data_IF_365862627164
#
_entry.id   IF_365862627164
#
_cell.length_a   1.000
_cell.length_b   1.000
_cell.length_c   1.000
_cell.angle_alpha   90.00
_cell.angle_beta   90.00
_cell.angle_gamma   90.00
#
_symmetry.space_group_name_H-M   'P 1'
#
loop_
_entity.id
_entity.type
_entity.pdbx_description
1 polymer ?
#
# COMPACT_ATOMS: atom_id res chain seq x y z
N UNK A 1 9.07 -19.73 -35.07
CA UNK A 1 8.60 -18.42 -34.26
C UNK A 1 8.60 -19.19 -32.82
N UNK A 2 8.96 -18.83 -31.96
CA UNK A 2 9.57 -19.34 -30.04
C UNK A 2 7.95 -18.91 -30.13
N UNK A 3 7.41 -19.57 -29.03
CA UNK A 3 6.01 -19.84 -28.84
C UNK A 3 6.30 -18.75 -27.31
N UNK A 4 5.35 -17.80 -26.73
CA UNK A 4 5.45 -17.35 -25.85
C UNK A 4 4.86 -17.63 -24.82
N UNK A 5 5.66 -17.92 -23.66
CA UNK A 5 5.54 -18.39 -22.27
C UNK A 5 4.08 -17.89 -21.78
N UNK A 6 3.27 -19.00 -21.65
CA UNK A 6 2.02 -18.72 -20.60
C UNK A 6 1.92 -19.50 -19.16
N UNK A 7 1.09 -19.08 -18.28
CA UNK A 7 0.86 -19.57 -17.14
C UNK A 7 2.21 -19.71 -15.95
N UNK A 8 3.35 -19.30 -16.52
CA UNK A 8 4.22 -19.33 -15.65
C UNK A 8 4.36 -18.84 -14.26
N UNK A 9 3.58 -17.83 -13.70
CA UNK A 9 3.20 -17.23 -12.46
C UNK A 9 4.36 -16.27 -11.83
N UNK A 10 4.08 -16.19 -10.74
CA UNK A 10 5.26 -15.29 -10.40
C UNK A 10 6.72 -16.01 -9.77
N UNK A 11 8.01 -15.19 -10.06
CA UNK A 11 8.87 -16.44 -9.60
C UNK A 11 9.16 -16.72 -8.27
N UNK A 12 9.43 -17.68 -7.98
CA UNK A 12 9.54 -17.76 -6.66
C UNK A 12 10.17 -17.16 -5.69
N UNK A 13 9.82 -16.52 -4.81
CA UNK A 13 10.08 -15.62 -3.67
C UNK A 13 11.52 -16.33 -3.03
N UNK A 14 11.72 -17.66 -3.34
CA UNK A 14 13.11 -18.43 -2.48
C UNK A 14 14.07 -17.95 -3.15
N UNK A 15 14.35 -17.32 -4.51
CA UNK A 15 15.37 -17.02 -5.39
C UNK A 15 15.62 -15.73 -4.87
N UNK A 16 14.98 -14.68 -4.42
CA UNK A 16 15.23 -13.20 -4.26
C UNK A 16 15.28 -12.99 -2.76
N UNK A 17 15.34 -14.70 -1.73
CA UNK A 17 16.00 -13.99 -0.48
C UNK A 17 17.19 -13.68 -0.27
N UNK A 18 17.64 -12.80 0.87
CA UNK A 18 18.97 -12.40 1.02
C UNK A 18 19.56 -13.99 1.90
N UNK A 19 20.62 -13.89 1.75
CA UNK A 19 21.41 -15.14 1.94
C UNK A 19 21.09 -15.71 3.76
N UNK A 20 21.33 -14.35 4.33
CA UNK A 20 21.19 -14.57 6.21
C UNK A 20 19.41 -15.16 6.01
N UNK A 21 18.54 -14.44 5.29
CA UNK A 21 17.33 -14.90 5.36
C UNK A 21 16.55 -16.65 5.21
N UNK A 22 17.35 -16.51 3.86
CA UNK A 22 17.29 -17.74 3.69
C UNK A 22 17.56 -18.79 4.20
N UNK A 23 19.21 -18.99 5.06
CA UNK A 23 19.25 -19.86 5.92
C UNK A 23 18.49 -19.98 6.96
N UNK A 24 17.84 -18.83 7.33
CA UNK A 24 16.90 -19.13 8.48
C UNK A 24 15.82 -18.88 8.81
N UNK A 25 15.36 -19.50 7.77
CA UNK A 25 13.69 -19.77 6.41
C UNK A 25 13.30 -20.05 7.85
N UNK A 26 12.04 -19.66 8.88
CA UNK A 26 10.90 -20.47 9.81
C UNK A 26 11.97 -20.55 11.12
N UNK A 27 13.34 -19.97 11.50
CA UNK A 27 13.99 -20.51 12.30
C UNK A 27 14.71 -19.21 13.12
N UNK A 28 13.62 -18.64 13.16
CA UNK A 28 13.21 -17.27 14.11
C UNK A 28 13.24 -17.53 15.90
N UNK A 29 14.51 -16.60 16.45
CA UNK A 29 14.29 -17.06 17.71
C UNK A 29 13.50 -15.70 18.46
N UNK A 30 13.50 -14.49 18.16
CA UNK A 30 12.91 -13.00 18.07
C UNK A 30 13.37 -11.99 17.29
N UNK A 31 12.83 -11.06 17.75
CA UNK A 31 12.81 -9.94 16.99
C UNK A 31 12.49 -8.63 17.90
N UNK A 32 13.57 -7.25 17.90
CA UNK A 32 13.53 -6.17 18.89
C UNK A 32 13.28 -5.25 17.85
N UNK A 33 12.44 -4.20 18.38
CA UNK A 33 12.42 -2.30 17.49
C UNK A 33 13.34 -1.63 18.54
N UNK A 34 15.00 -1.47 17.70
CA UNK A 34 15.90 -0.49 18.68
C UNK A 34 15.27 0.86 18.32
N UNK A 35 14.68 0.72 17.34
CA UNK A 35 14.87 2.82 17.49
C UNK A 35 13.71 3.39 16.14
N UNK A 36 12.90 3.89 16.12
CA UNK A 36 11.97 4.34 15.08
C UNK A 36 12.42 3.79 13.62
N UNK A 37 12.20 3.13 12.94
CA UNK A 37 12.39 2.32 11.89
C UNK A 37 13.35 1.70 11.94
N UNK A 38 14.20 0.74 12.95
CA UNK A 38 15.13 -0.43 12.84
C UNK A 38 14.56 -0.89 14.03
N UNK A 39 14.89 -2.66 12.91
CA UNK A 39 14.34 -3.81 13.72
C UNK A 39 15.29 -4.43 13.88
N UNK A 40 15.56 -5.69 14.68
CA UNK A 40 16.70 -6.64 14.39
C UNK A 40 15.75 -7.99 15.11
N UNK A 41 16.26 -9.01 14.02
CA UNK A 41 16.09 -10.40 13.99
C UNK A 41 16.80 -11.36 14.04
N UNK A 42 17.02 -12.14 15.20
CA UNK A 42 17.70 -12.81 15.51
C UNK A 42 17.36 -14.80 15.21
N UNK A 43 18.28 -15.04 15.05
CA UNK A 43 17.80 -16.73 14.23
C UNK A 43 18.17 -17.47 15.73
N UNK A 44 17.88 -18.81 15.61
CA UNK A 44 18.22 -19.97 16.48
C UNK A 44 19.44 -20.39 16.20
N UNK A 45 20.32 -19.62 15.44
CA UNK A 45 21.25 -20.21 15.29
C UNK A 45 22.35 -19.19 15.52
N UNK A 46 21.66 -17.86 16.18
CA UNK A 46 22.68 -16.56 16.67
C UNK A 46 22.58 -15.80 15.48
N UNK A 47 22.69 -16.13 14.14
CA UNK A 47 22.85 -14.75 13.46
C UNK A 47 21.41 -13.87 13.19
N UNK A 48 21.98 -12.41 13.28
CA UNK A 48 21.38 -11.22 12.89
C UNK A 48 21.10 -10.48 12.10
N UNK A 49 20.32 -10.19 11.70
CA UNK A 49 19.67 -9.11 10.72
C UNK A 49 18.93 -8.14 11.12
N UNK A 50 19.14 -7.00 10.68
CA UNK A 50 18.91 -5.52 10.99
C UNK A 50 17.70 -5.43 9.56
N UNK A 51 16.69 -4.96 10.12
CA UNK A 51 15.35 -4.47 9.33
C UNK A 51 15.20 -2.79 9.11
N UNK A 52 16.13 -2.22 8.33
CA UNK A 52 15.65 -0.44 8.25
C UNK A 52 14.72 -0.56 7.26
N UNK A 53 13.37 0.12 7.81
CA UNK A 53 12.53 0.41 7.13
C UNK A 53 12.39 2.04 7.03
N UNK A 54 11.65 2.28 5.91
CA UNK A 54 11.78 3.47 5.04
C UNK A 54 10.39 3.88 4.72
N UNK A 55 9.61 5.15 4.61
CA UNK A 55 8.74 5.47 3.66
C UNK A 55 8.59 5.69 2.30
N UNK A 56 7.83 5.25 1.51
CA UNK A 56 7.75 5.18 0.20
C UNK A 56 6.75 6.00 -0.10
N UNK A 57 6.30 6.44 -1.53
CA UNK A 57 4.77 6.66 -2.07
C UNK A 57 4.19 5.40 -2.39
N UNK A 58 3.12 5.19 -2.61
CA UNK A 58 2.65 3.52 -2.97
C UNK A 58 3.10 4.03 -5.02
N UNK A 59 3.25 5.00 -5.52
CA UNK A 59 2.94 5.50 -6.82
C UNK A 59 4.16 5.97 -6.79
N UNK A 60 4.96 5.50 -7.80
CA UNK A 60 6.41 5.31 -7.68
C UNK A 60 6.98 5.29 -9.51
N UNK A 61 8.00 6.04 -10.02
CA UNK A 61 8.60 5.89 -10.90
C UNK A 61 9.53 4.88 -11.04
N UNK A 62 9.68 4.23 -12.69
CA UNK A 62 11.02 3.46 -12.22
C UNK A 62 12.71 4.31 -11.83
N UNK A 63 12.86 5.03 -12.04
CA UNK A 63 13.90 6.27 -11.07
C UNK A 63 13.83 5.44 -10.14
N UNK A 64 12.90 6.04 -9.47
CA UNK A 64 12.37 5.85 -8.31
C UNK A 64 13.08 4.52 -7.98
N UNK A 65 12.79 3.42 -8.60
CA UNK A 65 12.73 1.70 -7.93
C UNK A 65 14.32 2.30 -8.16
N UNK A 66 15.00 2.37 -9.85
CA UNK A 66 16.55 2.54 -9.52
C UNK A 66 17.60 2.64 -8.49
N UNK A 67 17.22 3.87 -7.93
CA UNK A 67 17.68 4.80 -6.77
C UNK A 67 17.62 3.66 -5.55
N UNK A 68 16.45 2.86 -5.35
CA UNK A 68 16.39 2.19 -3.94
C UNK A 68 16.42 0.82 -4.52
N UNK A 69 17.15 0.28 -5.66
CA UNK A 69 18.06 -0.47 -6.27
C UNK A 69 19.63 -0.44 -5.50
N UNK A 70 19.92 0.80 -6.05
CA UNK A 70 21.10 1.14 -5.81
C UNK A 70 21.65 1.16 -4.02
N UNK A 71 20.33 1.61 -3.63
CA UNK A 71 20.75 1.49 -1.97
C UNK A 71 20.88 0.57 -1.18
N UNK A 72 20.07 -0.85 -2.03
CA UNK A 72 20.28 -2.21 -1.66
C UNK A 72 21.40 -2.69 -2.29
N UNK A 73 22.13 -2.53 -3.06
CA UNK A 73 23.21 -2.92 -4.06
C UNK A 73 24.37 -2.64 -2.41
N UNK A 74 24.64 -0.97 -2.72
CA UNK A 74 24.96 -0.81 -1.54
C UNK A 74 25.21 -1.36 0.20
N UNK A 75 24.23 -1.45 0.44
CA UNK A 75 24.08 -1.63 1.88
C UNK A 75 23.25 -3.02 2.62
N UNK A 76 22.92 -3.63 1.47
CA UNK A 76 21.88 -4.74 1.77
C UNK A 76 22.29 -5.83 0.65
N UNK A 77 23.15 -5.64 0.23
CA UNK A 77 23.81 -7.30 -0.66
C UNK A 77 22.32 -7.10 -2.03
N UNK A 78 21.73 -6.40 -2.18
CA UNK A 78 21.34 -6.53 -3.66
C UNK A 78 19.52 -7.03 -3.23
N UNK A 79 19.44 -7.06 -1.73
CA UNK A 79 17.80 -7.23 -1.45
C UNK A 79 17.24 -6.15 -0.71
N UNK A 80 16.16 -6.07 -1.07
CA UNK A 80 15.31 -5.29 -0.04
C UNK A 80 13.76 -6.23 -0.42
N UNK A 81 12.38 -5.72 0.65
CA UNK A 81 11.55 -5.85 0.36
C UNK A 81 10.08 -4.84 0.34
N UNK A 82 8.96 -4.99 0.28
CA UNK A 82 8.02 -4.10 0.05
C UNK A 82 7.47 -4.50 1.18
N UNK A 83 6.98 -3.52 2.36
CA UNK A 83 5.45 -3.84 3.18
C UNK A 83 4.28 -3.80 2.83
N UNK A 84 3.36 -4.50 3.41
CA UNK A 84 2.05 -4.58 3.03
C UNK A 84 1.10 -3.21 3.14
N UNK A 85 2.26 -2.18 3.66
CA UNK A 85 1.62 -0.83 3.55
C UNK A 85 2.44 -0.18 2.84
N UNK A 86 3.50 -0.63 1.79
CA UNK A 86 4.18 0.09 0.60
C UNK A 86 5.24 0.73 1.37
N UNK A 87 5.59 0.15 2.59
CA UNK A 87 7.15 1.37 3.31
C UNK A 87 7.98 -0.33 2.60
N UNK A 88 9.58 0.77 2.30
CA UNK A 88 10.80 0.19 1.66
C UNK A 88 11.14 -0.49 2.91
N UNK A 89 12.05 -2.04 3.08
CA UNK A 89 12.68 -2.33 4.05
C UNK A 89 13.61 -3.31 3.56
N UNK A 90 15.11 -2.67 4.09
CA UNK A 90 16.77 -3.15 3.74
C UNK A 90 16.85 -4.13 4.76
N UNK A 91 18.02 -5.35 4.00
CA UNK A 91 18.36 -6.11 5.18
C UNK A 91 19.70 -5.80 5.61
N UNK A 92 20.51 -5.33 6.67
CA UNK A 92 21.57 -5.27 6.69
C UNK A 92 22.06 -6.56 8.03
N UNK A 93 23.36 -7.03 7.63
CA UNK A 93 24.14 -7.93 8.58
C UNK A 93 25.28 -7.27 9.49
N UNK A 94 25.51 -6.47 8.80
CA UNK A 94 26.82 -5.75 9.90
C UNK A 94 26.04 -4.36 9.80
N UNK A 95 26.50 -4.29 11.63
CA UNK A 95 25.66 -3.20 12.63
C UNK A 95 25.92 -1.68 11.98
N UNK A 96 27.24 -1.87 11.35
CA UNK A 96 28.45 -0.40 11.13
C UNK A 96 27.52 -0.05 10.13
N UNK A 97 26.87 -0.74 9.27
CA UNK A 97 26.44 -0.36 7.58
C UNK A 97 25.03 0.74 8.16
N UNK A 98 24.40 0.72 9.66
CA UNK A 98 23.18 1.15 9.64
C UNK A 98 22.94 2.95 9.86
N UNK A 99 24.14 3.20 10.49
CA UNK A 99 24.22 4.72 10.47
C UNK A 99 24.42 5.21 9.32
N UNK A 100 25.06 4.54 7.97
CA UNK A 100 25.57 4.68 6.63
C UNK A 100 24.51 4.75 6.22
N UNK A 101 23.79 3.85 6.52
CA UNK A 101 22.48 3.51 5.02
C UNK A 101 21.38 4.91 5.61
N UNK A 102 21.08 4.96 6.95
CA UNK A 102 19.98 6.32 7.37
C UNK A 102 20.50 7.18 6.95
N UNK A 103 21.24 7.78 7.11
CA UNK A 103 22.21 9.36 6.39
C UNK A 103 21.57 9.29 5.00
N UNK A 104 22.05 7.91 4.34
CA UNK A 104 21.69 8.40 2.70
C UNK A 104 20.39 8.20 2.64
N UNK A 105 19.90 7.08 2.84
CA UNK A 105 17.83 7.48 2.66
C UNK A 105 17.46 9.00 3.26
N UNK A 106 18.24 9.26 4.40
CA UNK A 106 17.95 10.57 4.48
C UNK A 106 18.34 12.26 3.66
N UNK A 107 19.65 11.49 3.29
CA UNK A 107 19.95 12.81 1.57
C UNK A 107 18.79 12.76 0.67
N UNK A 108 18.60 11.84 0.68
CA UNK A 108 17.28 11.35 -0.66
C UNK A 108 16.03 11.45 -0.41
N UNK A 109 15.73 11.86 0.87
CA UNK A 109 14.43 12.29 1.15
C UNK A 109 13.76 11.04 1.66
N UNK A 110 13.82 10.17 2.04
CA UNK A 110 13.52 8.75 2.65
C UNK A 110 13.64 8.68 3.91
N UNK A 111 12.01 8.80 5.13
CA UNK A 111 12.04 9.08 5.82
C UNK A 111 12.28 7.95 6.62
N UNK A 112 13.03 7.64 7.83
CA UNK A 112 13.57 6.57 8.19
C UNK A 112 11.91 6.17 9.45
N UNK A 113 11.27 5.28 9.61
CA UNK A 113 10.46 4.85 10.64
C UNK A 113 9.18 3.71 10.28
N UNK A 114 8.11 4.42 10.38
CA UNK A 114 6.83 3.89 10.15
C UNK A 114 6.57 2.09 11.00
N UNK A 115 7.52 2.04 12.60
CA UNK A 115 7.57 0.84 13.35
C UNK A 115 7.45 0.93 14.47
N UNK A 116 6.40 0.46 15.72
CA UNK A 116 6.36 0.79 17.02
C UNK A 116 4.85 1.34 16.87
N UNK A 117 5.42 2.33 18.64
CA UNK A 117 3.69 3.15 18.61
C UNK A 117 3.76 4.31 17.94
N UNK A 118 3.83 4.31 16.63
CA UNK A 118 4.04 5.74 15.93
C UNK A 118 2.72 5.13 14.64
N UNK A 119 2.31 6.33 13.75
CA UNK A 119 2.32 5.88 12.64
C UNK A 119 2.50 5.20 11.56
N UNK A 120 2.37 4.18 10.66
CA UNK A 120 2.95 3.84 9.54
C UNK A 120 2.21 4.42 8.35
N UNK A 121 2.58 4.23 7.01
CA UNK A 121 2.17 4.61 5.56
C UNK A 121 1.00 4.40 5.70
N UNK A 122 -0.09 5.41 4.92
CA UNK A 122 -1.54 5.34 4.84
C UNK A 122 -1.79 4.32 3.66
N UNK A 123 -2.71 3.00 3.76
CA UNK A 123 -2.43 2.45 2.34
C UNK A 123 -3.96 3.17 2.25
N UNK A 124 -3.29 3.19 0.25
CA UNK A 124 -4.50 4.17 0.01
C UNK A 124 -4.71 3.51 -1.68
N UNK A 125 -5.80 3.94 -2.62
CA UNK A 125 -5.95 3.25 -4.04
C UNK A 125 -5.60 4.39 -5.40
N UNK A 126 -6.03 4.45 -6.06
CA UNK A 126 -5.74 5.19 -7.37
C UNK A 126 -6.72 6.48 -7.39
N UNK A 127 -7.30 6.84 -6.74
CA UNK A 127 -7.81 8.03 -6.36
C UNK A 127 -8.11 8.59 -8.10
N UNK A 128 -8.07 9.82 -8.41
CA UNK A 128 -8.64 10.71 -9.94
C UNK A 128 -7.04 10.06 -10.51
N UNK A 129 -5.80 9.35 -10.27
CA UNK A 129 -5.13 9.12 -11.05
C UNK A 129 -5.40 8.18 -12.28
N UNK A 130 -6.30 7.26 -11.67
CA UNK A 130 -6.47 6.35 -12.51
C UNK A 130 -7.91 5.50 -13.14
N UNK A 131 -8.58 5.69 -11.49
CA UNK A 131 -10.19 5.05 -11.19
C UNK A 131 -11.18 6.11 -11.75
N UNK A 132 -12.32 5.20 -12.50
CA UNK A 132 -13.20 5.85 -12.92
C UNK A 132 -14.46 5.91 -12.22
N UNK A 133 -14.40 5.52 -10.63
CA UNK A 133 -15.60 5.64 -9.89
C UNK A 133 -15.05 6.36 -8.87
N UNK A 134 -13.85 7.14 -8.25
CA UNK A 134 -13.71 7.94 -7.28
C UNK A 134 -14.71 9.31 -7.20
N UNK A 135 -14.83 9.36 -5.86
CA UNK A 135 -15.81 10.33 -5.19
C UNK A 135 -14.38 11.50 -4.52
N UNK A 136 -12.94 11.06 -4.26
CA UNK A 136 -12.56 11.57 -4.24
C UNK A 136 -10.45 11.33 -4.52
N UNK A 137 -9.55 12.07 -4.50
CA UNK A 137 -8.47 11.57 -5.12
C UNK A 137 -8.14 10.81 -3.61
N UNK A 138 -6.92 9.72 -4.14
CA UNK A 138 -6.19 9.10 -3.22
C UNK A 138 -4.86 9.64 -2.79
N UNK A 139 -4.11 9.96 -3.55
CA UNK A 139 -2.36 10.35 -3.46
C UNK A 139 -2.39 11.67 -2.96
N UNK A 140 -3.56 12.51 -2.94
CA UNK A 140 -3.17 13.98 -2.71
C UNK A 140 -2.94 14.06 -1.27
N UNK A 141 -4.62 13.26 -0.54
CA UNK A 141 -5.02 13.87 0.50
C UNK A 141 -3.91 12.60 1.30
N UNK A 142 -3.35 11.80 0.75
CA UNK A 142 -2.62 10.75 1.93
C UNK A 142 -1.51 11.81 1.93
N UNK A 143 -0.51 12.52 0.74
CA UNK A 143 0.03 13.43 1.09
C UNK A 143 0.11 14.81 2.03
N UNK A 144 -1.18 15.26 2.21
CA UNK A 144 -1.52 15.92 2.92
C UNK A 144 -1.55 15.46 4.36
N UNK A 145 -2.30 14.71 4.33
CA UNK A 145 -2.29 14.20 5.94
C UNK A 145 -0.72 13.47 6.68
N UNK A 146 0.20 13.08 5.65
CA UNK A 146 1.83 12.46 5.99
C UNK A 146 2.20 13.45 6.15
N UNK A 147 2.39 14.44 5.17
CA UNK A 147 3.14 16.27 5.98
C UNK A 147 2.66 16.46 7.17
N UNK A 148 1.40 16.40 7.44
CA UNK A 148 0.99 17.25 8.89
C UNK A 148 1.54 15.93 10.05
N UNK A 149 1.47 15.00 9.54
CA UNK A 149 1.51 14.15 10.97
C UNK A 149 2.91 12.91 10.64
N UNK A 150 3.76 14.04 9.38
CA UNK A 150 5.16 13.46 9.75
C UNK A 150 6.14 12.83 10.86
N UNK A 151 5.71 13.55 12.06
CA UNK A 151 6.87 13.31 12.76
C UNK A 151 6.46 12.11 13.77
N UNK A 152 4.55 11.93 13.62
CA UNK A 152 4.46 10.64 14.22
C UNK A 152 5.07 8.96 13.60
N UNK A 153 5.18 9.50 12.27
CA UNK A 153 6.14 8.21 11.35
C UNK A 153 7.43 7.53 11.76
N UNK A 154 8.24 9.17 11.85
CA UNK A 154 9.50 9.12 12.54
C UNK A 154 9.82 8.87 13.86
N UNK A 155 8.99 8.45 15.08
CA UNK A 155 8.69 8.47 16.21
C UNK A 155 7.95 7.13 16.41
N UNK A 156 7.97 7.01 17.82
CA UNK A 156 6.99 5.99 18.58
C UNK A 156 6.37 6.44 19.64
N UNK A 157 5.78 7.55 19.68
CA UNK A 157 5.34 8.59 20.43
C UNK A 157 3.69 7.93 20.79
N UNK A 158 2.90 7.37 20.25
CA UNK A 158 1.96 7.13 20.26
C UNK A 158 1.71 5.73 21.55
N UNK A 159 -0.16 5.98 21.80
CA UNK A 159 -0.46 4.96 23.14
C UNK A 159 -0.01 3.56 22.51
N UNK A 160 -0.68 3.64 21.35
CA UNK A 160 -0.08 2.74 20.48
C UNK A 160 -0.21 2.63 19.11
N UNK A 161 0.44 1.13 18.28
CA UNK A 161 0.74 1.58 16.49
C UNK A 161 -1.05 1.72 15.96
N UNK A 162 -0.79 3.22 15.34
CA UNK A 162 -1.86 3.32 14.66
C UNK A 162 -1.80 3.48 12.91
N UNK A 163 -3.16 2.96 12.22
CA UNK A 163 -2.92 2.16 11.14
C UNK A 163 -4.37 3.57 10.37
N UNK A 164 -3.89 4.70 9.79
CA UNK A 164 -4.47 5.61 8.56
C UNK A 164 -4.82 4.74 7.03
N UNK A 165 -5.60 4.94 6.75
CA UNK A 165 -6.13 4.16 5.83
C UNK A 165 -7.23 5.41 4.49
N UNK A 166 -6.86 4.97 3.54
CA UNK A 166 -8.03 5.77 2.38
C UNK A 166 -8.26 5.30 1.00
N UNK A 167 -9.79 5.26 1.37
CA UNK A 167 -10.95 4.40 0.26
C UNK A 167 -11.21 5.91 -0.71
N UNK A 168 -10.64 5.79 -2.07
CA UNK A 168 -11.47 6.87 -2.78
C UNK A 168 -13.00 6.58 -3.44
N UNK A 169 -13.43 5.18 -3.14
CA UNK A 169 -15.21 5.36 -2.91
C UNK A 169 -14.95 4.19 -2.15
N UNK A 170 -16.59 3.81 -2.07
CA UNK A 170 -17.05 2.32 -0.96
C UNK A 170 -17.09 1.51 -1.47
N UNK A 171 -16.01 1.02 -2.80
CA UNK A 171 -15.40 -0.55 -3.16
C UNK A 171 -14.38 -0.51 -2.25
N UNK A 172 -13.89 0.17 -1.41
CA UNK A 172 -12.57 0.73 -0.51
C UNK A 172 -11.44 -0.14 -0.69
N UNK A 173 -11.26 -1.30 -1.99
CA UNK A 173 -10.11 -1.80 -2.48
C UNK A 173 -8.76 -2.07 -1.42
N UNK A 174 -9.27 -2.45 -0.61
CA UNK A 174 -7.96 -2.42 0.39
C UNK A 174 -8.88 -2.64 1.85
N UNK A 175 -8.00 -2.65 3.27
CA UNK A 175 -7.91 -2.78 4.51
C UNK A 175 -8.50 -1.12 5.12
N UNK A 176 -9.61 -0.72 4.32
CA UNK A 176 -9.95 0.62 4.97
C UNK A 176 -10.89 0.52 6.07
N UNK A 177 -12.14 -0.55 5.54
CA UNK A 177 -13.13 -0.42 6.59
C UNK A 177 -12.91 -1.16 7.89
N UNK A 178 -11.17 -1.64 8.31
CA UNK A 178 -10.74 -1.76 9.46
C UNK A 178 -9.47 -1.62 9.80
N UNK A 179 -9.55 -0.29 9.23
CA UNK A 179 -7.99 0.72 9.85
C UNK A 179 -8.82 1.69 10.73
N UNK A 180 -7.74 1.95 11.78
CA UNK A 180 -8.28 2.59 13.40
C UNK A 180 -8.89 3.95 13.05
N UNK A 181 -8.36 4.95 11.72
CA UNK A 181 -8.98 5.98 11.26
C UNK A 181 -9.10 5.31 9.55
N UNK A 182 -10.23 5.90 9.53
CA UNK A 182 -10.68 5.51 7.39
C UNK A 182 -10.86 7.15 6.84
N UNK A 183 -10.49 7.05 5.93
CA UNK A 183 -10.69 8.40 4.99
C UNK A 183 -11.43 7.65 3.82
N UNK A 184 -12.91 8.08 3.62
CA UNK A 184 -14.04 7.53 2.52
C UNK A 184 -14.50 8.97 1.87
N UNK A 185 -13.88 8.45 0.24
CA UNK A 185 -14.94 9.18 -0.54
C UNK A 185 -15.94 8.93 -0.70
N UNK A 186 -17.38 9.96 -0.50
CA UNK A 186 -18.59 9.18 -0.81
C UNK A 186 -19.27 10.31 -1.83
N UNK A 187 -20.44 9.64 -2.27
CA UNK A 187 -20.97 10.59 -3.28
C UNK A 187 -22.69 11.25 -2.03
N UNK A 188 -22.83 12.47 -2.67
CA UNK A 188 -23.92 12.66 -1.50
C UNK A 188 -24.95 12.24 -2.62
N UNK A 189 -25.14 12.59 -3.95
CA UNK A 189 -26.54 12.81 -5.02
C UNK A 189 -26.44 11.19 -5.22
N UNK A 190 -28.05 10.71 -5.92
CA UNK A 190 -28.24 10.18 -7.00
C UNK A 190 -27.56 9.99 -8.30
N UNK A 191 -27.09 8.52 -8.75
CA UNK A 191 -26.94 8.69 -9.88
C UNK A 191 -27.48 9.44 -11.13
N UNK A 192 -26.76 10.12 -12.19
CA UNK A 192 -27.64 10.87 -13.32
C UNK A 192 -28.04 9.66 -14.77
N UNK A 193 -28.87 9.80 -14.63
CA UNK A 193 -29.57 8.57 -16.29
C UNK A 193 -29.03 8.84 -17.23
N UNK A 194 -28.14 8.43 -18.08
CA UNK A 194 -27.95 8.62 -19.29
C UNK A 194 -28.76 7.72 -20.41
N UNK A 195 -30.00 7.90 -20.43
CA UNK A 195 -30.90 7.08 -20.97
C UNK A 195 -31.40 6.63 -22.04
N UNK A 196 -30.14 7.43 -23.25
CA UNK A 196 -29.77 6.96 -24.47
C UNK A 196 -29.32 5.83 -24.37
N UNK A 197 -28.03 5.76 -23.59
CA UNK A 197 -26.79 4.85 -23.37
C UNK A 197 -26.75 3.64 -22.70
N UNK A 198 -27.94 3.94 -21.79
CA UNK A 198 -28.23 2.69 -20.56
C UNK A 198 -28.30 1.64 -21.27
N UNK A 199 -29.24 1.31 -22.44
CA UNK A 199 -29.48 0.29 -23.82
C UNK A 199 -28.56 -0.14 -24.06
N UNK A 200 -27.47 0.02 -24.60
CA UNK A 200 -26.34 0.14 -25.15
C UNK A 200 -24.95 -0.27 -24.46
N UNK A 201 -24.93 -0.28 -23.45
CA UNK A 201 -23.58 -0.53 -22.72
C UNK A 201 -24.24 -1.02 -21.08
N UNK A 202 -25.29 -1.44 -20.34
CA UNK A 202 -25.60 -1.64 -19.61
C UNK A 202 -26.82 -3.01 -20.23
N UNK A 203 -25.98 -4.01 -19.10
CA UNK A 203 -27.27 -5.31 -19.08
C UNK A 203 -28.17 -4.64 -17.93
N UNK A 204 -29.03 -4.49 -18.28
CA UNK A 204 -30.54 -3.70 -17.10
C UNK A 204 -30.74 -5.02 -15.77
N UNK A 205 -30.77 -6.08 -16.13
CA UNK A 205 -31.72 -6.93 -14.82
C UNK A 205 -30.05 -6.68 -14.12
N UNK A 206 -29.00 -6.79 -14.35
CA UNK A 206 -27.51 -6.85 -13.51
C UNK A 206 -27.44 -5.58 -12.80
N UNK A 207 -27.75 -4.31 -13.84
CA UNK A 207 -27.91 -3.12 -13.36
C UNK A 207 -28.52 -3.09 -11.86
N UNK A 208 -29.86 -3.63 -12.11
CA UNK A 208 -30.69 -3.53 -11.23
C UNK A 208 -30.82 -3.84 -10.10
N UNK A 209 -30.42 -5.35 -9.86
CA UNK A 209 -29.61 -6.28 -8.94
C UNK A 209 -28.55 -5.83 -7.96
N UNK A 210 -27.68 -4.51 -8.74
CA UNK A 210 -26.45 -4.19 -8.05
C UNK A 210 -26.49 -3.51 -6.89
N UNK A 211 -28.49 -3.09 -6.76
CA UNK A 211 -28.79 -1.68 -5.73
C UNK A 211 -28.88 -2.74 -4.22
N UNK A 212 -28.03 -2.11 -3.17
CA UNK A 212 -28.44 -2.70 -2.15
C UNK A 212 -30.22 -2.22 -1.62
N UNK A 213 -30.37 -1.36 -1.93
CA UNK A 213 -31.26 -0.61 -1.18
C UNK A 213 -33.17 -0.94 -2.24
N UNK A 214 -32.67 -1.58 -3.24
CA UNK A 214 -33.45 -1.88 -4.25
C UNK A 214 -34.35 -0.57 -4.89
N UNK A 215 -33.62 1.01 -4.76
CA UNK A 215 -33.65 2.09 -5.42
C UNK A 215 -33.94 2.11 -6.81
N UNK A 216 -33.75 0.83 -7.72
CA UNK A 216 -33.51 0.88 -9.15
C UNK A 216 -34.73 0.15 -9.78
N UNK A 217 -35.50 0.86 -10.86
CA UNK A 217 -36.74 0.16 -11.30
C UNK A 217 -36.32 0.61 -12.89
N UNK A 218 -37.04 -0.74 -13.91
CA UNK A 218 -36.57 -1.02 -15.07
C UNK A 218 -37.76 0.59 -15.25
N UNK A 219 -37.31 1.01 -16.86
CA UNK A 219 -38.02 1.90 -17.52
C UNK A 219 -38.43 1.47 -18.37
N UNK A 220 -39.45 0.88 -18.69
CA UNK A 220 -39.58 0.28 -20.34
C UNK A 220 -39.59 1.43 -21.31
N UNK A 221 -40.13 2.44 -21.22
CA UNK A 221 -40.96 3.52 -21.80
C UNK A 221 -39.78 4.25 -22.35
N UNK A 222 -38.70 4.33 -21.62
CA UNK A 222 -37.03 4.77 -22.08
C UNK A 222 -36.45 4.14 -22.50
N UNK A 223 -36.65 2.82 -22.29
CA UNK A 223 -35.36 1.22 -22.25
C UNK A 223 -34.46 1.77 -21.61
N UNK A 224 -34.69 2.24 -20.02
CA UNK A 224 -33.95 2.33 -19.17
C UNK A 224 -33.89 2.32 -17.53
N UNK A 225 -33.17 3.12 -16.60
CA UNK A 225 -33.73 2.46 -15.60
C UNK A 225 -34.30 3.81 -14.62
N UNK A 226 -34.81 3.72 -13.46
CA UNK A 226 -35.45 4.98 -13.34
C UNK A 226 -35.21 4.88 -11.49
N UNK A 227 -34.85 5.69 -11.14
CA UNK A 227 -34.70 5.84 -8.96
C UNK A 227 -35.64 6.14 -7.93
N UNK A 228 -35.78 6.27 -7.37
CA UNK A 228 -37.60 5.95 -6.24
C UNK A 228 -36.28 6.78 -4.95
N UNK A 229 -35.39 6.17 -4.16
CA UNK A 229 -35.11 6.50 -3.17
C UNK A 229 -33.33 5.91 -3.09
N UNK A 230 -32.34 6.61 -3.40
CA UNK A 230 -31.13 6.15 -3.14
C UNK A 230 -30.84 6.05 -1.88
#
# INVERSE_FOLDING_TARGET
MTVGKTDIGPPDYRNVLHPVIKKNYGQWKYHEILEPGVLVHVSESGDKIYTVRAGSGRLVSTDFIREVCEIADKFSDGHLRFTSRHNLEFFVTDASKLAPLKADLKSKGFPVGGTGRGITSIVHTQGWIHCHTPATDASGPVKAVMDELYDYFTSMTLPAHLRIALACCLNMCGAVHCSDIAILGIHRLPPKVEHERVRNVCEIPTTIASCPTGAIRANPKEKSGRYQRC
#
